data_IF_281586425954
#
_entry.id   IF_281586425954
#
_cell.length_a   1.000
_cell.length_b   1.000
_cell.length_c   1.000
_cell.angle_alpha   90.00
_cell.angle_beta   90.00
_cell.angle_gamma   90.00
#
_symmetry.space_group_name_H-M   'P 1'
#
loop_
_entity.id
_entity.type
_entity.pdbx_description
1 polymer ?
#
# COMPACT_ATOMS: atom_id res chain seq x y z
N UNK A 1 10.38 0.03 -3.13
CA UNK A 1 11.61 -0.59 -2.72
C UNK A 1 11.89 -0.71 -1.18
N UNK A 2 12.86 0.42 -0.80
CA UNK A 2 13.46 0.61 0.82
C UNK A 2 12.16 0.29 1.80
N UNK A 3 10.43 1.18 1.29
CA UNK A 3 9.91 1.13 1.77
C UNK A 3 9.21 0.04 2.64
N UNK A 4 8.65 -1.04 1.10
CA UNK A 4 8.46 -2.13 1.36
C UNK A 4 9.39 -3.53 1.73
N UNK A 5 10.65 -2.93 1.50
CA UNK A 5 11.67 -4.06 2.67
C UNK A 5 11.50 -3.51 3.88
N UNK A 6 11.59 -2.42 4.24
CA UNK A 6 11.06 -2.01 5.56
C UNK A 6 9.69 -2.42 6.12
N UNK A 7 8.66 -2.23 5.67
CA UNK A 7 7.17 -3.29 5.77
C UNK A 7 7.31 -4.42 6.06
N UNK A 8 7.85 -5.15 5.27
CA UNK A 8 8.37 -6.51 5.74
C UNK A 8 9.12 -6.88 6.90
N UNK A 9 10.20 -6.00 7.00
CA UNK A 9 10.68 -6.14 8.50
C UNK A 9 10.09 -6.32 9.46
N UNK A 10 9.09 -5.55 9.43
CA UNK A 10 8.37 -4.83 10.57
C UNK A 10 7.06 -5.94 10.97
N UNK A 11 6.47 -6.18 9.44
CA UNK A 11 5.08 -6.99 9.42
C UNK A 11 5.74 -8.25 10.12
N UNK A 12 7.01 -8.84 9.85
CA UNK A 12 7.25 -9.94 10.52
C UNK A 12 7.67 -9.90 12.13
N UNK A 13 7.69 -8.44 12.75
CA UNK A 13 7.83 -8.40 13.95
C UNK A 13 6.93 -8.32 14.46
N UNK A 14 5.12 -7.35 13.83
CA UNK A 14 3.98 -7.89 14.16
C UNK A 14 3.01 -9.20 14.21
N UNK A 15 3.78 -10.31 13.32
CA UNK A 15 3.16 -11.89 13.35
C UNK A 15 3.88 -12.83 14.12
N UNK A 16 5.19 -12.44 14.76
CA UNK A 16 5.36 -13.08 15.67
C UNK A 16 4.30 -13.88 16.73
N UNK A 17 3.18 -12.97 17.47
CA UNK A 17 2.32 -13.75 18.29
C UNK A 17 1.11 -14.50 17.28
N UNK A 18 1.24 -14.46 15.74
CA UNK A 18 0.39 -15.07 15.11
C UNK A 18 0.74 -16.60 14.72
N UNK A 19 0.04 -17.72 14.97
CA UNK A 19 0.57 -19.16 14.66
C UNK A 19 0.42 -19.18 13.33
N UNK A 20 1.68 -20.13 13.17
CA UNK A 20 1.67 -20.92 11.46
C UNK A 20 2.41 -19.85 10.26
N UNK A 21 2.70 -18.66 10.48
CA UNK A 21 2.93 -18.02 9.35
C UNK A 21 4.16 -18.46 9.25
N UNK A 22 4.18 -18.81 7.31
CA UNK A 22 5.43 -19.04 6.80
C UNK A 22 5.87 -17.61 6.19
N UNK A 23 6.90 -17.47 6.35
CA UNK A 23 8.14 -16.71 5.69
C UNK A 23 7.61 -16.14 4.67
N UNK A 24 7.64 -17.37 3.37
CA UNK A 24 7.52 -17.21 2.15
C UNK A 24 6.02 -16.29 1.80
N UNK A 25 5.35 -16.09 2.51
CA UNK A 25 3.65 -14.95 2.55
C UNK A 25 4.52 -14.52 3.14
N UNK A 26 4.45 -13.83 4.13
CA UNK A 26 5.32 -12.32 4.73
C UNK A 26 6.07 -11.69 3.71
N UNK A 27 7.41 -12.31 3.22
CA UNK A 27 8.07 -11.74 1.88
C UNK A 27 7.02 -10.96 1.14
N UNK A 28 6.10 -12.12 0.55
CA UNK A 28 5.13 -11.84 -0.72
C UNK A 28 4.19 -10.66 -0.12
N UNK A 29 3.26 -10.89 1.37
CA UNK A 29 2.97 -9.57 1.48
C UNK A 29 3.57 -8.53 1.45
N UNK A 30 4.72 -8.56 2.21
CA UNK A 30 5.37 -7.36 2.78
C UNK A 30 5.92 -6.37 1.54
N UNK A 31 6.68 -7.40 0.62
CA UNK A 31 7.42 -6.55 -1.09
C UNK A 31 6.22 -6.45 -1.86
N UNK A 32 5.23 -7.02 -1.80
CA UNK A 32 4.29 -6.57 -2.95
C UNK A 32 3.02 -6.03 -2.83
N UNK A 33 2.57 -5.55 -1.52
CA UNK A 33 1.67 -4.85 -1.05
C UNK A 33 1.06 -3.44 -2.21
N UNK A 34 2.34 -2.73 -2.33
CA UNK A 34 2.45 -1.78 -2.66
C UNK A 34 2.36 -1.51 -4.65
N UNK A 35 2.91 -2.87 -5.42
CA UNK A 35 3.25 -3.00 -6.25
C UNK A 35 2.59 -1.93 -7.50
N UNK A 36 1.03 -1.73 -7.15
CA UNK A 36 0.08 -1.26 -7.58
C UNK A 36 0.85 0.20 -8.10
N UNK A 37 1.66 0.97 -7.06
CA UNK A 37 2.82 2.31 -7.60
C UNK A 37 3.82 2.14 -8.60
N UNK A 38 3.90 1.16 -8.96
CA UNK A 38 4.71 0.91 -10.05
C UNK A 38 4.94 2.03 -11.11
N UNK A 39 5.12 2.73 -11.50
CA UNK A 39 4.92 3.77 -12.71
C UNK A 39 3.69 4.65 -12.81
N UNK A 40 3.33 4.74 -11.10
CA UNK A 40 1.71 5.65 -10.87
C UNK A 40 2.34 7.11 -11.23
N UNK A 41 3.46 7.21 -10.24
CA UNK A 41 4.06 8.54 -10.73
C UNK A 41 5.24 9.00 -11.94
N UNK A 42 4.86 10.17 -12.08
CA UNK A 42 5.77 10.99 -13.30
C UNK A 42 5.97 12.17 -12.81
N UNK A 43 7.35 12.51 -12.90
CA UNK A 43 7.62 14.21 -13.17
C UNK A 43 7.18 15.10 -13.71
N UNK A 44 6.59 16.17 -13.55
CA UNK A 44 5.95 17.12 -14.40
C UNK A 44 6.76 18.49 -13.32
N UNK A 45 6.56 19.62 -14.66
CA UNK A 45 6.85 20.90 -13.84
C UNK A 45 5.44 21.60 -14.28
N UNK A 46 5.39 22.34 -12.77
CA UNK A 46 4.43 23.43 -12.69
C UNK A 46 5.21 24.47 -12.29
N UNK A 47 4.38 26.07 -13.02
CA UNK A 47 4.66 26.93 -12.90
C UNK A 47 4.22 27.77 -10.90
N UNK A 48 4.78 28.28 -10.22
CA UNK A 48 4.93 28.46 -9.12
C UNK A 48 4.67 30.27 -9.08
N UNK A 49 3.66 31.05 -8.44
CA UNK A 49 4.12 32.23 -8.29
C UNK A 49 4.65 32.67 -6.79
N UNK A 50 5.77 33.22 -7.29
CA UNK A 50 6.66 33.84 -6.32
C UNK A 50 5.69 34.85 -5.69
N UNK A 51 5.92 34.45 -4.04
CA UNK A 51 5.06 35.46 -3.28
C UNK A 51 5.35 36.87 -2.76
N UNK A 52 4.71 38.24 -3.21
CA UNK A 52 5.04 39.49 -3.35
C UNK A 52 5.75 40.03 -4.95
N UNK A 53 6.30 39.05 -5.69
CA UNK A 53 6.25 39.29 -6.63
C UNK A 53 5.05 39.27 -8.01
N UNK A 54 5.39 39.67 -9.49
CA UNK A 54 4.80 39.16 -10.64
C UNK A 54 5.26 38.65 -11.38
N UNK A 55 6.11 37.42 -11.20
CA UNK A 55 7.20 36.05 -11.59
C UNK A 55 6.79 35.09 -11.26
N UNK A 56 6.72 34.16 -12.35
CA UNK A 56 6.85 32.33 -12.08
C UNK A 56 8.18 32.26 -12.17
N UNK A 57 8.34 30.83 -11.71
CA UNK A 57 9.29 30.15 -11.70
C UNK A 57 8.75 28.66 -11.47
N UNK A 58 9.65 27.61 -12.64
CA UNK A 58 9.35 26.20 -12.30
C UNK A 58 9.79 25.51 -11.96
N UNK A 59 9.04 24.36 -11.20
CA UNK A 59 9.31 23.82 -9.88
C UNK A 59 8.91 22.18 -10.80
N UNK A 60 10.08 21.64 -10.34
CA UNK A 60 9.67 19.79 -10.33
C UNK A 60 8.26 19.49 -9.35
N UNK A 61 7.50 18.55 -9.91
CA UNK A 61 6.45 18.28 -8.92
C UNK A 61 6.36 16.66 -9.63
N UNK A 62 5.61 15.48 -8.68
CA UNK A 62 5.33 14.65 -9.07
C UNK A 62 3.77 14.97 -9.57
N UNK A 63 3.11 14.21 -10.42
CA UNK A 63 1.29 13.83 -10.65
C UNK A 63 1.93 12.43 -10.84
N UNK A 64 0.17 12.36 -10.67
CA UNK A 64 0.03 10.93 -10.67
C UNK A 64 -0.35 10.77 -12.28
N UNK A 65 -0.05 9.58 -12.87
CA UNK A 65 -0.68 9.40 -13.85
C UNK A 65 -1.07 7.63 -14.02
N UNK A 66 -2.07 7.45 -13.42
CA UNK A 66 -2.77 6.41 -13.26
C UNK A 66 -3.50 5.53 -15.23
N UNK A 67 -2.33 4.65 -15.21
CA UNK A 67 -2.82 4.01 -16.57
C UNK A 67 -3.39 3.00 -16.16
N UNK A 68 -3.76 2.51 -14.90
CA UNK A 68 -4.66 1.54 -15.05
C UNK A 68 -5.22 1.35 -13.27
N UNK A 69 -6.70 2.47 -13.61
CA UNK A 69 -7.57 2.69 -13.11
C UNK A 69 -8.47 1.67 -12.35
N UNK A 70 -7.89 0.42 -11.59
CA UNK A 70 -8.66 -0.27 -10.79
C UNK A 70 -8.45 -0.88 -8.83
N UNK A 71 -8.37 0.47 -8.54
CA UNK A 71 -8.00 0.87 -6.91
C UNK A 71 -6.64 0.16 -6.44
N UNK A 72 -6.59 0.88 -5.42
CA UNK A 72 -4.86 0.72 -5.10
C UNK A 72 -4.70 -0.55 -4.93
N UNK A 73 -5.41 -1.11 -3.53
CA UNK A 73 -5.05 -2.75 -3.22
C UNK A 73 -5.63 -3.77 -4.22
N UNK A 74 -6.63 -3.28 -5.29
CA UNK A 74 -7.13 -4.43 -5.94
C UNK A 74 -6.08 -4.75 -6.93
N UNK A 75 -5.59 -3.31 -7.56
CA UNK A 75 -4.17 -3.40 -8.60
C UNK A 75 -3.19 -4.32 -7.98
N UNK A 76 -3.08 -4.00 -6.88
CA UNK A 76 -1.50 -4.83 -6.24
C UNK A 76 -1.80 -6.38 -6.50
N UNK A 77 -2.81 -6.79 -5.78
CA UNK A 77 -3.27 -8.28 -5.99
C UNK A 77 -3.41 -8.77 -7.39
N UNK A 78 -3.98 -7.95 -8.57
CA UNK A 78 -4.23 -8.43 -9.98
C UNK A 78 -2.45 -8.53 -10.42
N UNK A 79 -1.84 -7.31 -10.08
CA UNK A 79 -0.51 -7.21 -11.15
C UNK A 79 0.37 -8.89 -10.02
N UNK A 80 0.17 -8.72 -9.25
CA UNK A 80 0.52 -9.81 -8.45
C UNK A 80 0.51 -11.38 -8.99
N UNK A 81 -0.85 -11.56 -9.20
CA UNK A 81 -1.74 -12.33 -9.41
C UNK A 81 -1.36 -13.01 -11.09
N UNK A 82 -1.04 -12.18 -11.39
CA UNK A 82 -0.51 -12.20 -13.16
C UNK A 82 0.97 -13.02 -13.44
N UNK A 83 1.79 -13.29 -12.11
CA UNK A 83 2.86 -13.63 -11.67
C UNK A 83 3.20 -15.02 -11.35
N UNK A 84 2.62 -14.68 -9.84
CA UNK A 84 2.51 -15.78 -8.68
C UNK A 84 1.42 -16.42 -8.48
N UNK A 85 1.08 -17.65 -8.16
CA UNK A 85 -0.46 -17.65 -7.11
C UNK A 85 -0.81 -17.30 -5.78
N UNK A 86 -1.63 -16.20 -5.65
CA UNK A 86 -1.48 -15.89 -3.60
C UNK A 86 -2.61 -16.47 -3.16
N UNK A 87 -1.96 -17.40 -2.36
CA UNK A 87 -3.16 -17.22 -1.69
C UNK A 87 -4.18 -16.74 -1.08
N UNK A 88 -5.39 -17.39 0.08
CA UNK A 88 -6.50 -15.97 -0.38
C UNK A 88 -5.97 -15.18 1.26
N UNK A 89 -5.25 -15.32 1.70
CA UNK A 89 -4.86 -14.61 2.90
C UNK A 89 -3.47 -13.55 2.63
N UNK A 90 -3.00 -14.08 1.71
CA UNK A 90 -2.03 -12.89 0.61
C UNK A 90 -2.83 -12.41 0.35
N UNK A 91 -3.56 -12.27 -0.73
CA UNK A 91 -4.54 -11.64 -1.46
C UNK A 91 -5.19 -10.97 -0.54
N UNK A 92 -5.99 -10.82 0.47
CA UNK A 92 -6.56 -10.21 0.59
C UNK A 92 -5.87 -9.12 2.23
N UNK A 93 -4.72 -9.74 2.35
CA UNK A 93 -3.58 -8.52 3.39
C UNK A 93 -3.47 -7.94 2.38
N UNK A 94 -2.88 -7.98 0.90
CA UNK A 94 -2.13 -6.87 -0.22
C UNK A 94 -3.62 -6.30 -0.30
N UNK A 95 -5.28 -6.51 -0.03
CA UNK A 95 -5.55 -5.83 -0.86
C UNK A 95 -5.93 -4.72 0.22
N UNK A 96 -5.89 -5.05 1.81
CA UNK A 96 -6.32 -4.24 2.52
C UNK A 96 -5.13 -3.66 3.39
N UNK A 97 -4.12 -3.94 2.67
CA UNK A 97 -3.23 -3.23 3.10
C UNK A 97 -3.29 -1.46 3.87
N UNK A 98 -3.89 -0.69 2.57
CA UNK A 98 -3.94 0.32 3.34
C UNK A 98 -5.09 0.85 4.34
N UNK A 99 -5.89 -0.32 4.55
CA UNK A 99 -7.00 0.21 5.89
C UNK A 99 -8.00 0.91 5.33
N UNK A 100 -8.17 1.68 6.06
CA UNK A 100 -9.21 3.15 6.42
C UNK A 100 -8.53 4.16 5.34
N UNK A 101 -7.08 4.00 4.75
CA UNK A 101 -7.20 4.70 4.23
C UNK A 101 -7.71 4.97 2.63
N UNK A 102 -7.97 3.32 2.12
CA UNK A 102 -8.69 2.59 0.92
C UNK A 102 -10.33 3.14 0.65
N UNK A 103 -10.35 4.15 -0.40
CA UNK A 103 -11.60 4.38 -0.61
C UNK A 103 -12.66 3.80 -0.83
N UNK A 104 -12.40 2.42 -0.99
CA UNK A 104 -13.05 1.08 -0.99
C UNK A 104 -13.57 0.98 0.87
N UNK A 105 -13.18 1.04 1.66
CA UNK A 105 -13.16 1.29 3.33
C UNK A 105 -14.03 2.07 3.68
N UNK A 106 -13.89 3.33 3.05
CA UNK A 106 -15.14 4.31 3.84
C UNK A 106 -16.27 4.21 3.29
N UNK A 107 -16.68 3.30 2.79
CA UNK A 107 -18.25 3.12 2.27
C UNK A 107 -18.45 2.10 3.57
N UNK A 108 -19.69 1.97 3.96
CA UNK A 108 -19.86 1.26 5.06
C UNK A 108 -19.85 0.05 4.98
N UNK A 109 -19.82 -0.61 3.75
CA UNK A 109 -19.83 -2.01 3.02
C UNK A 109 -18.81 -2.61 3.14
N UNK A 110 -17.57 -1.51 2.40
CA UNK A 110 -15.83 -2.08 2.58
C UNK A 110 -15.38 -1.63 3.83
N UNK A 111 -16.18 -1.22 4.77
CA UNK A 111 -15.54 -1.12 6.20
C UNK A 111 -15.77 -2.31 7.00
N UNK A 112 -16.91 -2.86 7.06
CA UNK A 112 -17.21 -4.01 7.36
C UNK A 112 -16.51 -5.08 6.35
N UNK A 113 -16.12 -5.26 5.16
CA UNK A 113 -15.75 -5.94 4.46
C UNK A 113 -14.08 -5.99 5.01
N UNK A 114 -13.30 -5.07 5.22
CA UNK A 114 -12.20 -4.69 5.85
C UNK A 114 -12.11 -5.44 7.60
N UNK A 115 -13.15 -5.23 7.68
CA UNK A 115 -13.05 -5.62 9.44
C UNK A 115 -13.41 -7.36 9.63
N UNK A 116 -14.31 -7.79 8.40
CA UNK A 116 -14.46 -8.90 8.29
C UNK A 116 -12.77 -9.38 8.00
N UNK A 117 -12.31 -8.71 6.92
CA UNK A 117 -11.03 -9.50 6.66
C UNK A 117 -9.92 -9.24 7.76
N UNK A 118 -10.11 -8.72 8.55
CA UNK A 118 -9.00 -8.56 9.33
C UNK A 118 -9.28 -9.21 10.47
N UNK A 119 -10.54 -10.03 11.11
CA UNK A 119 -10.75 -10.94 11.51
C UNK A 119 -10.62 -12.32 11.37
N UNK A 120 -10.84 -12.72 9.65
CA UNK A 120 -10.72 -13.13 9.28
C UNK A 120 -8.79 -13.90 9.19
N UNK A 121 -8.44 -12.88 8.95
CA UNK A 121 -6.96 -12.92 8.95
C UNK A 121 -6.45 -11.67 9.35
N UNK A 122 -5.55 -12.04 10.72
CA UNK A 122 -4.77 -11.05 11.60
C UNK A 122 -3.65 -10.63 10.71
N UNK A 123 -3.00 -11.61 9.88
CA UNK A 123 -1.83 -10.76 8.97
C UNK A 123 -2.03 -9.96 8.02
N UNK A 124 -3.54 -9.44 7.96
CA UNK A 124 -4.29 -8.48 7.09
C UNK A 124 -4.03 -6.82 8.05
N UNK A 125 -4.45 -7.38 9.28
CA UNK A 125 -4.38 -5.87 10.01
C UNK A 125 -2.50 -5.86 10.61
N UNK A 126 -2.16 -7.20 10.69
CA UNK A 126 -0.51 -6.67 11.17
C UNK A 126 0.25 -6.02 10.16
N UNK A 127 0.22 -6.05 8.67
CA UNK A 127 0.34 -5.41 7.31
C UNK A 127 -0.27 -4.06 7.32
N UNK A 128 -1.46 -3.71 7.51
CA UNK A 128 -1.97 -2.68 7.43
C UNK A 128 -1.04 -1.73 8.59
N UNK A 129 -0.84 -2.12 10.14
CA UNK A 129 -0.39 -1.82 10.86
C UNK A 129 1.11 -1.45 10.51
N UNK A 130 2.41 -2.65 9.84
CA UNK A 130 3.42 -2.38 9.53
C UNK A 130 3.56 -1.08 8.40
N UNK A 131 2.31 -1.04 7.45
CA UNK A 131 2.43 0.18 6.58
C UNK A 131 2.57 1.58 7.11
N UNK A 132 1.54 1.73 8.21
CA UNK A 132 1.49 2.96 8.53
C UNK A 132 2.54 3.25 9.28
N UNK A 133 3.51 2.00 10.59
CA UNK A 133 4.39 2.28 10.91
C UNK A 133 5.69 2.85 10.27
N UNK A 134 5.26 2.26 8.73
CA UNK A 134 6.74 2.88 8.32
C UNK A 134 6.62 3.87 7.58
N UNK A 135 5.32 3.95 7.17
CA UNK A 135 5.14 5.59 6.66
C UNK A 135 5.14 6.93 7.49
N UNK A 136 4.37 6.57 8.83
CA UNK A 136 3.88 7.78 9.33
C UNK A 136 4.78 7.80 10.72
N UNK A 137 5.23 6.91 11.31
CA UNK A 137 6.34 6.78 12.13
C UNK A 137 7.83 7.14 11.67
N UNK A 138 8.44 6.56 10.91
CA UNK A 138 9.90 6.01 10.35
C UNK A 138 9.53 6.81 9.04
N UNK A 139 8.95 7.62 8.48
CA UNK A 139 8.87 8.58 7.57
C UNK A 139 9.36 7.88 6.15
N UNK A 140 9.04 6.67 5.69
CA UNK A 140 9.61 5.80 4.54
C UNK A 140 8.82 5.17 3.99
#
# INVERSE_FOLDING_TARGET
LIHSLSVYKYLRNFTKTLDNMQEDSLVIMGLLHDICKVNFFKKAIRNVKISGERRWEEHEYYTIEDQFPMGHGEKSVYLAMRFISLTDEEAISIRWHMGGYDDAARAYAGGRAQSNAFSTYPTAAALNIADMYVTHILGQ
#
